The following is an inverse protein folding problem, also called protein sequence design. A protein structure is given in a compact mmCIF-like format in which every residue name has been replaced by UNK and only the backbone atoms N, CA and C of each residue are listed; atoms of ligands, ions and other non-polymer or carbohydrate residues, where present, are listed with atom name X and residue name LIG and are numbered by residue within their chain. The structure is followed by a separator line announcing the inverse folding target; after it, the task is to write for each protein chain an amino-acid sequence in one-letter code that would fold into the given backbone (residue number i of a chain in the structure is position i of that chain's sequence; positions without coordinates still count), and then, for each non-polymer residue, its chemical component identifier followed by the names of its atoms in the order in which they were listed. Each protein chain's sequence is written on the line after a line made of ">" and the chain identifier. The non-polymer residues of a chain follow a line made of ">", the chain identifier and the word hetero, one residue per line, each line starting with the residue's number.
data_IF_830713590922
#
_entry.id   IF_830713590922
#
_cell.length_a   1.000
_cell.length_b   1.000
_cell.length_c   1.000
_cell.angle_alpha   90.00
_cell.angle_beta   90.00
_cell.angle_gamma   90.00
#
_symmetry.space_group_name_H-M   'P 1'
#
loop_
_entity.id
_entity.type
_entity.pdbx_description
1 polymer ?
#
# COMPACT_ATOMS: atom_id res chain seq x y z
N UNK A 1 -3.82 -0.11 1.15
CA UNK A 1 -5.22 -0.16 1.01
C UNK A 1 -5.66 0.81 -0.15
N UNK A 2 -6.62 0.33 -0.90
CA UNK A 2 -7.47 1.21 -2.28
C UNK A 2 -8.54 1.54 -1.41
N UNK A 3 -9.43 2.72 -1.74
CA UNK A 3 -10.85 3.23 -0.96
C UNK A 3 -11.62 2.86 -1.84
N UNK A 4 -13.00 2.86 -1.71
CA UNK A 4 -13.98 3.53 -2.51
C UNK A 4 -14.54 4.82 -2.17
N UNK A 5 -14.07 5.86 -2.86
CA UNK A 5 -14.93 7.30 -2.37
C UNK A 5 -16.37 6.85 -2.08
N UNK A 6 -16.85 7.36 -0.83
CA UNK A 6 -18.31 7.57 -0.64
C UNK A 6 -18.89 8.77 -1.25
N UNK A 7 -20.19 8.77 -1.61
CA UNK A 7 -21.00 9.60 -2.53
C UNK A 7 -21.40 10.77 -1.32
N UNK A 8 -21.13 11.97 -1.91
CA UNK A 8 -21.64 13.24 -0.83
C UNK A 8 -22.79 12.75 -0.32
N UNK A 9 -23.50 12.49 -1.34
CA UNK A 9 -25.46 12.20 0.24
C UNK A 9 -25.43 10.91 0.92
N UNK A 10 -24.60 10.37 0.96
CA UNK A 10 -23.96 9.50 2.16
C UNK A 10 -23.48 10.20 3.21
N UNK A 11 -22.62 10.94 3.12
CA UNK A 11 -21.61 11.32 3.80
C UNK A 11 -22.19 12.00 5.49
N UNK A 12 -23.71 12.67 5.13
CA UNK A 12 -24.33 12.19 6.08
C UNK A 12 -24.30 13.43 7.32
N UNK A 13 -23.04 14.27 7.04
CA UNK A 13 -23.14 15.79 7.92
C UNK A 13 -21.36 16.34 7.57
N UNK A 14 -20.99 16.98 7.81
CA UNK A 14 -19.69 17.76 8.17
C UNK A 14 -18.68 17.25 9.32
N UNK A 15 -17.49 17.14 8.46
CA UNK A 15 -16.30 16.64 8.95
C UNK A 15 -16.10 14.91 8.39
N UNK A 16 -16.35 14.56 7.39
CA UNK A 16 -16.32 13.02 7.10
C UNK A 16 -14.67 12.60 6.86
N UNK A 17 -14.72 11.43 6.92
CA UNK A 17 -13.67 10.92 6.67
C UNK A 17 -13.71 9.47 6.84
N UNK A 18 -12.72 8.64 7.06
CA UNK A 18 -12.98 7.45 6.84
C UNK A 18 -11.84 6.68 8.07
N UNK A 19 -11.88 6.08 8.87
CA UNK A 19 -11.82 4.90 9.78
C UNK A 19 -10.89 4.02 9.40
N UNK A 20 -9.76 3.31 9.13
CA UNK A 20 -8.83 2.21 8.66
C UNK A 20 -9.05 1.75 9.81
N UNK A 21 -9.08 0.06 10.01
CA UNK A 21 -8.39 -0.75 10.95
C UNK A 21 -7.93 -1.94 10.37
N UNK A 22 -6.73 -1.85 10.75
CA UNK A 22 -5.78 -3.32 10.26
C UNK A 22 -5.09 -3.74 11.24
N UNK A 23 -4.76 -5.70 11.23
CA UNK A 23 -3.96 -6.12 12.31
C UNK A 23 -3.48 -7.35 11.23
N UNK A 24 -2.14 -7.80 11.66
CA UNK A 24 -2.02 -9.09 11.22
C UNK A 24 -2.95 -10.12 11.25
N UNK A 25 -2.95 -10.82 10.21
CA UNK A 25 -3.67 -11.89 10.51
C UNK A 25 -4.11 -12.64 11.46
N UNK A 26 -5.06 -13.39 11.98
CA UNK A 26 -4.70 -14.25 13.65
C UNK A 26 -4.57 -13.36 14.65
N UNK A 27 -4.09 -11.97 14.42
CA UNK A 27 -3.55 -11.50 15.87
C UNK A 27 -5.52 -10.88 16.29
N UNK A 28 -4.63 -10.42 17.45
CA UNK A 28 -6.36 -9.83 18.41
C UNK A 28 -6.69 -8.27 17.95
N UNK A 29 -5.22 -7.85 18.06
CA UNK A 29 -5.06 -6.11 18.55
C UNK A 29 -5.43 -5.17 17.07
N UNK A 30 -6.43 -4.90 17.18
CA UNK A 30 -6.77 -3.78 15.60
C UNK A 30 -5.92 -2.44 15.81
N UNK A 31 -5.27 -2.26 15.07
CA UNK A 31 -4.28 -0.65 14.83
C UNK A 31 -5.67 -0.27 14.14
N UNK A 32 -5.64 1.40 14.02
CA UNK A 32 -6.86 2.52 14.11
C UNK A 32 -6.20 3.64 13.23
N UNK A 33 -6.36 3.71 12.50
CA UNK A 33 -5.83 5.17 11.78
C UNK A 33 -6.86 5.93 11.37
N UNK A 34 -7.22 7.08 11.04
CA UNK A 34 -7.79 8.10 10.71
C UNK A 34 -7.73 9.30 9.98
N UNK A 35 -8.21 8.92 8.75
CA UNK A 35 -7.79 9.62 7.30
C UNK A 35 -9.34 10.70 7.68
N UNK A 36 -9.11 12.39 7.28
CA UNK A 36 -9.92 13.50 7.75
C UNK A 36 -9.82 13.53 6.02
N UNK A 37 -10.85 12.98 5.22
CA UNK A 37 -10.51 13.68 3.82
C UNK A 37 -11.46 12.84 2.96
N UNK A 38 -12.42 13.47 2.83
CA UNK A 38 -13.43 12.75 1.78
C UNK A 38 -13.27 12.31 0.48
N UNK A 39 -12.16 13.07 0.16
CA UNK A 39 -11.43 12.61 -1.06
C UNK A 39 -10.64 11.15 -1.00
N UNK A 40 -10.29 10.82 0.02
CA UNK A 40 -9.58 9.53 0.23
C UNK A 40 -9.97 8.36 -0.53
N UNK A 41 -9.08 8.28 -1.55
CA UNK A 41 -9.01 6.79 -2.36
C UNK A 41 -7.98 5.72 -2.10
N UNK A 42 -7.13 6.24 -1.30
CA UNK A 42 -6.11 5.24 -0.62
C UNK A 42 -5.35 6.04 0.45
N UNK A 43 -4.74 4.69 1.36
CA UNK A 43 -4.26 4.95 2.77
C UNK A 43 -2.84 4.29 2.56
N UNK A 44 -1.69 4.44 2.97
CA UNK A 44 -0.33 3.43 3.30
C UNK A 44 0.10 3.39 4.67
N UNK A 45 0.22 2.68 5.44
CA UNK A 45 0.97 2.46 6.43
C UNK A 45 2.07 1.68 6.13
N UNK A 46 3.26 2.51 6.54
CA UNK A 46 4.78 1.88 6.90
C UNK A 46 4.97 1.39 8.32
N UNK A 47 5.97 0.86 8.19
CA UNK A 47 6.53 -0.36 9.12
C UNK A 47 7.67 -0.98 9.08
N UNK A 48 9.03 -0.69 9.17
CA UNK A 48 9.58 -1.51 8.61
C UNK A 48 9.84 -2.64 9.17
N UNK A 49 9.32 -2.93 10.56
CA UNK A 49 9.21 -4.27 10.70
C UNK A 49 7.88 -5.30 10.22
N UNK A 50 7.18 -4.62 9.53
CA UNK A 50 6.10 -5.63 8.73
C UNK A 50 6.93 -6.57 7.44
N UNK A 51 7.14 -7.78 7.38
CA UNK A 51 7.70 -8.53 6.77
C UNK A 51 6.74 -8.43 5.05
N UNK A 52 7.61 -8.73 4.01
CA UNK A 52 6.78 -8.31 2.74
C UNK A 52 5.90 -9.69 2.41
N UNK A 53 4.75 -9.30 2.02
CA UNK A 53 3.57 -9.94 1.62
C UNK A 53 3.16 -10.61 3.04
N UNK A 54 3.16 -9.89 3.65
CA UNK A 54 2.40 -10.83 4.99
C UNK A 54 0.66 -10.25 5.19
N UNK A 55 0.04 -11.25 5.32
CA UNK A 55 -1.43 -11.12 5.51
C UNK A 55 -1.49 -10.13 6.15
N UNK A 56 -2.94 -9.26 5.97
CA UNK A 56 -3.25 -8.79 7.40
C UNK A 56 -5.13 -8.42 7.10
N UNK A 57 -5.55 -8.57 8.07
CA UNK A 57 -7.13 -8.46 8.25
C UNK A 57 -7.35 -7.26 8.26
N UNK A 58 -8.14 -6.53 7.41
CA UNK A 58 -8.87 -4.80 7.05
C UNK A 58 -9.98 -4.94 7.37
N UNK A 59 -10.46 -3.74 7.56
CA UNK A 59 -11.71 -3.26 7.38
C UNK A 59 -11.43 -1.82 7.52
N UNK A 60 -12.84 -1.18 7.12
CA UNK A 60 -12.99 0.40 6.93
C UNK A 60 -14.15 1.00 7.37
N UNK A 61 -14.65 1.97 8.04
CA UNK A 61 -15.80 2.68 8.87
C UNK A 61 -15.41 4.02 7.96
N UNK A 62 -16.48 4.94 8.51
CA UNK A 62 -16.53 6.11 8.52
C UNK A 62 -16.78 6.64 9.41
N UNK A 63 -16.70 7.93 9.37
CA UNK A 63 -17.15 9.23 10.74
C UNK A 63 -17.52 10.71 9.78
N UNK A 64 -18.37 11.48 10.64
CA UNK A 64 -18.06 12.58 10.86
C UNK A 64 -18.63 13.34 12.40
N UNK A 65 -18.56 14.48 12.17
CA UNK A 65 -19.02 15.08 13.54
C UNK A 65 -20.28 14.45 14.20
N UNK A 66 -21.10 14.12 13.74
CA UNK A 66 -21.91 13.14 14.28
C UNK A 66 -21.47 12.09 15.19
N UNK A 67 -20.43 11.07 15.02
CA UNK A 67 -19.69 10.04 15.19
C UNK A 67 -19.29 9.04 13.88
N UNK A 68 -19.07 7.66 14.65
CA UNK A 68 -18.45 6.85 14.24
C UNK A 68 -19.83 5.70 13.16
N UNK A 69 -19.78 5.70 12.02
CA UNK A 69 -20.63 5.04 11.23
C UNK A 69 -20.23 3.81 10.59
N UNK A 70 -21.04 2.94 10.03
CA UNK A 70 -20.83 1.53 9.40
C UNK A 70 -19.14 1.02 9.57
N UNK A 71 -19.00 0.10 9.87
CA UNK A 71 -18.03 -0.88 9.62
C UNK A 71 -17.92 -1.55 8.35
N UNK A 72 -17.31 -1.75 7.53
CA UNK A 72 -16.77 -2.77 6.26
C UNK A 72 -16.90 -4.43 7.04
N UNK A 73 -17.15 -5.20 6.30
CA UNK A 73 -16.94 -6.53 5.87
C UNK A 73 -15.16 -6.60 6.33
N UNK A 74 -15.02 -7.34 7.15
CA UNK A 74 -13.20 -7.61 6.90
C UNK A 74 -13.19 -8.71 5.75
N UNK A 75 -11.63 -8.29 5.42
CA UNK A 75 -10.65 -8.50 4.40
C UNK A 75 -9.72 -8.83 4.35
N UNK A 76 -8.70 -9.59 3.33
CA UNK A 76 -7.85 -10.32 4.00
C UNK A 76 -6.68 -9.31 2.89
N UNK A 77 -5.92 -8.69 2.91
CA UNK A 77 -4.55 -7.84 1.75
C UNK A 77 -3.29 -8.31 2.27
N UNK A 78 -2.55 -8.30 1.49
CA UNK A 78 -0.95 -8.22 1.41
C UNK A 78 -0.01 -7.28 1.86
N UNK A 79 1.05 -7.36 2.40
CA UNK A 79 1.69 -5.90 2.44
C UNK A 79 2.63 -5.97 1.51
N UNK A 80 3.22 -4.69 1.05
CA UNK A 80 3.97 -4.93 -0.10
C UNK A 80 4.84 -5.04 -0.15
N UNK A 81 5.38 -5.48 -1.33
CA UNK A 81 7.14 -6.08 -1.51
C UNK A 81 7.74 -4.90 -1.74
N UNK A 82 8.65 -4.29 -0.97
CA UNK A 82 10.14 -3.43 -0.56
C UNK A 82 10.69 -4.10 -2.72
N UNK A 83 10.35 -3.12 -3.37
CA UNK A 83 11.29 -3.13 -4.67
C UNK A 83 12.57 -3.06 -4.23
N UNK A 84 13.46 -4.20 -4.53
CA UNK A 84 14.93 -3.96 -4.25
C UNK A 84 15.50 -2.98 -5.93
N UNK A 85 16.47 -1.94 -5.52
CA UNK A 85 17.19 -1.86 -6.64
C UNK A 85 17.64 -2.42 -7.08
N UNK A 86 18.18 -3.51 -8.47
CA UNK A 86 19.53 -3.67 -9.16
C UNK A 86 20.71 -3.20 -8.46
N UNK A 87 22.19 -3.81 -8.60
CA UNK A 87 23.37 -3.08 -7.60
C UNK A 87 23.79 -3.59 -9.01
N UNK A 88 25.01 -2.41 -9.13
CA UNK A 88 25.99 -2.31 -10.27
C UNK A 88 25.09 -1.68 -11.39
N UNK A 89 24.18 -0.79 -11.46
CA UNK A 89 23.69 -0.52 -12.53
C UNK A 89 24.88 0.49 -13.33
N UNK A 90 25.22 0.17 -14.82
CA UNK A 90 26.06 1.15 -15.22
C UNK A 90 25.64 1.49 -16.84
N UNK A 91 26.03 2.39 -17.35
CA UNK A 91 25.11 2.47 -18.79
C UNK A 91 26.29 3.37 -19.58
N UNK A 92 26.50 2.49 -21.19
CA UNK A 92 27.38 2.65 -22.00
C UNK A 92 27.21 3.87 -23.04
N UNK A 93 27.00 4.83 -23.67
CA UNK A 93 26.76 5.40 -25.19
C UNK A 93 27.64 4.51 -25.88
N UNK A 94 26.82 4.12 -26.67
CA UNK A 94 27.74 3.35 -27.93
C UNK A 94 27.04 3.87 -29.40
N UNK A 95 26.60 4.87 -29.39
CA UNK A 95 26.08 5.91 -30.49
C UNK A 95 25.78 7.17 -30.09
N UNK A 96 25.58 8.28 -31.15
CA UNK A 96 24.85 9.64 -30.47
C UNK A 96 22.99 9.10 -29.97
N UNK A 97 22.96 8.38 -30.23
CA UNK A 97 21.35 8.09 -30.28
C UNK A 97 21.44 6.75 -28.90
N UNK A 98 22.30 5.91 -29.07
CA UNK A 98 21.94 4.58 -27.90
C UNK A 98 22.95 4.88 -26.83
N UNK A 99 22.21 4.00 -26.29
CA UNK A 99 22.87 3.42 -24.69
C UNK A 99 22.79 2.15 -24.06
N UNK A 100 23.40 1.41 -24.02
CA UNK A 100 23.76 0.16 -23.64
C UNK A 100 23.65 0.62 -21.87
N UNK A 101 22.50 -0.43 -21.21
CA UNK A 101 22.27 -0.32 -19.94
C UNK A 101 22.43 -1.80 -19.35
N UNK A 102 22.93 -1.80 -18.76
CA UNK A 102 23.73 -3.01 -17.87
C UNK A 102 23.41 -3.29 -15.97
N UNK A 103 23.19 -4.22 -16.01
CA UNK A 103 22.90 -4.12 -14.18
C UNK A 103 23.02 -5.75 -13.74
N UNK A 104 23.83 -5.73 -12.40
CA UNK A 104 23.37 -7.14 -11.77
C UNK A 104 22.11 -7.91 -11.44
N UNK A 105 21.65 -9.07 -11.79
CA UNK A 105 20.28 -9.68 -11.70
C UNK A 105 20.03 -9.48 -9.74
N UNK A 106 18.98 -8.99 -9.40
CA UNK A 106 18.64 -9.53 -7.97
C UNK A 106 18.68 -11.20 -7.68
N UNK A 107 19.45 -11.77 -6.82
CA UNK A 107 18.77 -12.78 -6.92
C UNK A 107 17.60 -12.71 -5.29
N UNK A 108 16.95 -14.15 -6.28
CA UNK A 108 16.08 -14.62 -5.71
C UNK A 108 16.17 -14.86 -4.06
N UNK A 109 15.55 -14.59 -3.10
CA UNK A 109 15.14 -15.04 -2.08
C UNK A 109 13.96 -14.78 -1.15
N UNK A 110 13.64 -15.27 -0.13
CA UNK A 110 12.08 -15.01 0.66
C UNK A 110 12.00 -13.75 1.56
N UNK A 111 13.20 -12.63 1.14
CA UNK A 111 13.09 -11.39 1.23
C UNK A 111 12.52 -10.52 0.53
N UNK A 112 13.46 -10.36 -0.69
CA UNK A 112 13.55 -9.75 -2.23
C UNK A 112 12.07 -10.18 -3.38
N UNK A 113 11.15 -11.23 -2.59
CA UNK A 113 9.70 -11.67 -3.92
C UNK A 113 10.50 -11.93 -4.83
N UNK A 114 9.44 -12.19 -5.80
CA UNK A 114 9.67 -12.74 -7.06
C UNK A 114 9.51 -11.61 -7.94
N UNK A 115 10.80 -11.51 -8.88
CA UNK A 115 11.18 -10.37 -9.62
C UNK A 115 10.48 -10.73 -10.74
N UNK A 116 9.75 -9.98 -11.01
CA UNK A 116 8.37 -10.36 -12.52
C UNK A 116 9.22 -9.54 -14.01
N UNK A 117 10.32 -8.52 -13.30
CA UNK A 117 10.73 -7.93 -14.59
C UNK A 117 11.53 -6.36 -13.99
N UNK A 118 12.26 -6.32 -14.82
CA UNK A 118 13.32 -4.76 -14.48
C UNK A 118 12.42 -3.24 -15.94
N UNK A 119 12.35 -2.48 -14.93
CA UNK A 119 11.55 -1.55 -15.55
C UNK A 119 12.90 0.00 -15.49
N UNK A 120 13.42 -0.15 -16.81
CA UNK A 120 14.10 1.37 -17.39
C UNK A 120 13.77 2.75 -17.61
N UNK A 121 14.17 3.62 -17.04
CA UNK A 121 13.49 5.34 -17.06
C UNK A 121 14.98 6.08 -17.65
#
# INVERSE_FOLDING_TARGET
>A
LSLQPVPEELQNGEGFGYIIMFRPLGSTTWTKAVVASVEANKYVYRNESITPLSPFEVKVGVYNNEGEGTLSSVSVVYSGEDAIAPVGASALSVSASEVEVSWQPIAWNRHTGRVLGYEVR
#
